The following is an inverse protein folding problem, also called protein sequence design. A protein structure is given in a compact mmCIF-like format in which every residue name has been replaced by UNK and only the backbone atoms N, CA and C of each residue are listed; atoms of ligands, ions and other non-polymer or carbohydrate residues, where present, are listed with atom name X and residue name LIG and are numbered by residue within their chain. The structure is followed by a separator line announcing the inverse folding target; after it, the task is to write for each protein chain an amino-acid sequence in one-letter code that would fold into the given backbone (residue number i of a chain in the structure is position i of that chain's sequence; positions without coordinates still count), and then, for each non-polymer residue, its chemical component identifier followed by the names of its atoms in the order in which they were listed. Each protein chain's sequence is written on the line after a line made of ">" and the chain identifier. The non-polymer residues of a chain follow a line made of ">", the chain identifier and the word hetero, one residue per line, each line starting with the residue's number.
data_IF_017502656410
#
_entry.id   IF_017502656410
#
_cell.length_a   1.000
_cell.length_b   1.000
_cell.length_c   1.000
_cell.angle_alpha   90.00
_cell.angle_beta   90.00
_cell.angle_gamma   90.00
#
_symmetry.space_group_name_H-M   'P 1'
#
loop_
_entity.id
_entity.type
_entity.pdbx_description
1 polymer ?
#
# COMPACT_ATOMS: atom_id res chain seq x y z
N UNK A 1 0.26 24.64 -14.33
CA UNK A 1 0.22 23.91 -15.71
C UNK A 1 -1.27 24.03 -15.85
N UNK A 2 -2.21 23.48 -16.88
CA UNK A 2 -3.25 23.02 -16.98
C UNK A 2 -2.42 21.24 -16.94
N UNK A 3 -3.55 20.89 -16.78
CA UNK A 3 -3.44 18.74 -17.24
C UNK A 3 -3.82 19.20 -18.60
N UNK A 4 -3.07 19.26 -19.74
CA UNK A 4 -4.05 19.28 -20.90
C UNK A 4 -3.31 17.87 -21.39
N UNK A 5 -4.46 17.05 -21.79
CA UNK A 5 -4.11 15.33 -22.01
C UNK A 5 -4.94 14.46 -21.70
N UNK A 6 -5.84 14.92 -20.00
CA UNK A 6 -6.80 13.91 -19.72
C UNK A 6 -7.83 14.21 -20.52
N UNK A 7 -7.58 13.11 -21.60
CA UNK A 7 -9.57 13.11 -22.80
C UNK A 7 -9.94 12.43 -22.22
N UNK A 8 -11.07 12.22 -21.60
CA UNK A 8 -12.44 11.32 -21.24
C UNK A 8 -12.67 10.31 -22.10
N UNK A 9 -12.27 9.73 -22.47
CA UNK A 9 -12.17 8.54 -23.15
C UNK A 9 -12.90 7.38 -21.83
N UNK A 10 -13.96 7.49 -21.76
CA UNK A 10 -15.25 6.45 -21.28
C UNK A 10 -14.51 5.46 -22.02
N UNK A 11 -13.47 4.49 -21.59
CA UNK A 11 -13.62 2.73 -21.72
C UNK A 11 -15.30 3.05 -21.10
N UNK A 12 -16.44 2.45 -21.98
CA UNK A 12 -17.86 2.14 -21.73
C UNK A 12 -17.47 0.56 -21.13
N UNK A 13 -17.63 0.47 -19.50
CA UNK A 13 -17.59 -0.43 -18.75
C UNK A 13 -18.86 -1.36 -18.77
N UNK A 14 -19.93 -0.95 -19.85
CA UNK A 14 -20.87 -1.89 -19.97
C UNK A 14 -20.18 -2.96 -20.59
N UNK A 15 -19.06 -2.61 -21.66
CA UNK A 15 -18.16 -3.64 -22.46
C UNK A 15 -17.37 -4.45 -21.36
N UNK A 16 -17.19 -4.21 -20.03
CA UNK A 16 -16.45 -5.08 -19.26
C UNK A 16 -17.04 -6.34 -18.71
N UNK A 17 -16.93 -7.25 -18.74
CA UNK A 17 -17.45 -8.33 -18.02
C UNK A 17 -16.82 -8.63 -16.48
N UNK A 18 -17.85 -8.28 -15.27
CA UNK A 18 -16.61 -9.13 -14.02
C UNK A 18 -16.77 -10.30 -13.97
N UNK A 19 -16.03 -10.86 -13.68
CA UNK A 19 -15.66 -12.40 -13.22
C UNK A 19 -15.82 -12.20 -11.71
N UNK A 20 -16.91 -13.15 -11.49
CA UNK A 20 -16.62 -13.49 -9.60
C UNK A 20 -15.46 -14.72 -9.49
N UNK A 21 -14.37 -14.09 -8.66
CA UNK A 21 -13.42 -14.91 -8.46
C UNK A 21 -13.81 -16.08 -7.34
N UNK A 22 -14.46 -15.12 -5.91
CA UNK A 22 -15.03 -16.13 -4.99
C UNK A 22 -16.17 -14.64 -3.84
N UNK A 23 -16.95 -15.45 -3.34
CA UNK A 23 -17.75 -14.98 -2.07
C UNK A 23 -17.39 -14.86 -0.52
N UNK A 24 -16.41 -15.98 -0.44
CA UNK A 24 -15.84 -16.18 0.70
C UNK A 24 -14.66 -15.55 1.90
N UNK A 25 -14.21 -14.33 1.02
CA UNK A 25 -13.73 -13.31 1.80
C UNK A 25 -14.53 -12.33 2.25
N UNK A 26 -14.40 -12.01 3.86
CA UNK A 26 -14.89 -10.81 4.17
C UNK A 26 -14.50 -9.66 3.92
N UNK A 27 -14.41 -8.63 3.97
CA UNK A 27 -14.25 -7.00 3.33
C UNK A 27 -12.52 -7.24 2.95
N UNK A 28 -12.37 -7.74 1.90
CA UNK A 28 -11.10 -7.67 1.25
C UNK A 28 -10.80 -6.02 1.06
N UNK A 29 -9.35 -5.85 1.51
CA UNK A 29 -8.66 -4.86 1.63
C UNK A 29 -7.79 -4.72 0.00
N UNK A 30 -6.34 -5.42 0.32
CA UNK A 30 -5.56 -5.61 -0.62
C UNK A 30 -5.72 -6.81 -1.12
N UNK A 31 -5.33 -7.17 -2.63
CA UNK A 31 -5.60 -8.19 -3.46
C UNK A 31 -4.52 -7.71 -4.63
N UNK A 32 -3.57 -8.60 -4.19
CA UNK A 32 -1.99 -8.96 -5.18
C UNK A 32 -1.67 -10.08 -5.84
N UNK A 33 -0.91 -10.23 -6.55
CA UNK A 33 0.04 -11.34 -7.41
C UNK A 33 1.29 -11.76 -6.03
N UNK A 34 0.57 -12.88 -6.14
CA UNK A 34 1.90 -13.93 -5.74
C UNK A 34 2.95 -14.12 -6.39
N UNK A 35 4.63 -13.92 -5.64
CA UNK A 35 5.77 -14.38 -6.78
C UNK A 35 5.19 -15.13 -7.26
N UNK A 36 6.03 -15.68 -8.88
CA UNK A 36 6.17 -16.68 -9.14
C UNK A 36 7.34 -17.64 -8.19
N UNK A 37 7.16 -19.30 -8.37
CA UNK A 37 8.27 -19.65 -7.61
C UNK A 37 7.86 -20.19 -6.23
N UNK A 38 7.19 -19.26 -5.48
CA UNK A 38 6.88 -19.77 -3.74
C UNK A 38 5.50 -21.14 -4.66
N UNK A 39 5.14 -21.28 -5.27
CA UNK A 39 4.03 -22.44 -5.67
C UNK A 39 4.50 -22.46 -7.22
N UNK A 40 4.21 -24.27 -7.28
CA UNK A 40 4.03 -25.09 -8.23
C UNK A 40 2.41 -24.84 -8.99
N UNK A 41 2.22 -23.83 -8.81
CA UNK A 41 0.73 -23.50 -9.23
C UNK A 41 0.93 -21.69 -10.22
N UNK A 42 0.82 -21.85 -11.38
CA UNK A 42 0.72 -20.67 -11.89
C UNK A 42 -0.30 -19.46 -11.29
N UNK A 43 -0.15 -18.27 -11.43
CA UNK A 43 -1.16 -16.98 -11.09
C UNK A 43 -1.86 -17.50 -9.82
N UNK A 44 -1.02 -17.83 -8.91
CA UNK A 44 -1.67 -17.77 -7.24
C UNK A 44 -1.85 -16.34 -6.94
N UNK A 45 -2.65 -15.77 -6.26
CA UNK A 45 -3.38 -14.29 -5.42
C UNK A 45 -3.22 -14.13 -4.16
N UNK A 46 -3.34 -13.34 -3.79
CA UNK A 46 -3.45 -12.93 -1.86
C UNK A 46 -4.24 -12.09 -2.06
N UNK A 47 -5.25 -12.09 -0.54
CA UNK A 47 -5.59 -11.48 -0.30
C UNK A 47 -5.51 -11.43 0.78
N UNK A 48 -5.52 -9.77 1.89
CA UNK A 48 -5.83 -9.65 3.31
C UNK A 48 -6.91 -9.07 3.46
N UNK A 49 -8.10 -9.38 4.49
CA UNK A 49 -8.86 -9.27 4.53
C UNK A 49 -9.41 -8.59 6.26
N UNK A 50 -10.67 -8.37 6.43
CA UNK A 50 -11.03 -7.52 7.80
C UNK A 50 -11.01 -5.87 7.63
N UNK A 51 -11.91 -5.20 8.81
CA UNK A 51 -11.76 -4.25 8.47
C UNK A 51 -12.06 -3.93 10.33
N UNK A 52 -12.30 -3.00 11.73
CA UNK A 52 -12.61 -2.69 12.56
C UNK A 52 -14.21 -2.44 12.67
N UNK A 53 -15.11 -2.04 11.77
CA UNK A 53 -16.18 -2.47 11.57
C UNK A 53 -16.54 -4.04 11.77
N UNK A 54 -17.59 -3.66 13.27
CA UNK A 54 -18.65 -4.69 13.48
C UNK A 54 -19.33 -5.64 12.31
N UNK A 55 -18.79 -7.47 12.37
CA UNK A 55 -19.21 -8.32 11.73
C UNK A 55 -18.23 -8.34 10.32
N UNK A 56 -17.13 -7.16 10.25
CA UNK A 56 -16.23 -7.40 9.44
C UNK A 56 -14.43 -7.41 9.91
N UNK A 57 -14.62 -7.33 11.38
CA UNK A 57 -13.30 -7.48 11.83
C UNK A 57 -12.42 -8.66 12.48
N UNK A 58 -13.00 -9.97 11.75
CA UNK A 58 -12.38 -11.09 11.58
C UNK A 58 -12.08 -11.31 10.16
N UNK A 59 -10.91 -10.51 10.01
CA UNK A 59 -10.34 -10.62 8.56
C UNK A 59 -8.87 -12.00 8.74
N UNK A 60 -8.21 -12.10 7.35
CA UNK A 60 -7.87 -13.09 6.89
C UNK A 60 -6.28 -12.71 6.06
N UNK A 61 -5.30 -13.59 5.75
CA UNK A 61 -4.71 -13.54 4.75
C UNK A 61 -5.11 -14.99 4.07
N UNK A 62 -5.27 -15.07 2.43
CA UNK A 62 -5.51 -16.37 1.84
C UNK A 62 -5.06 -15.79 1.12
N UNK A 63 -4.68 -17.31 0.28
CA UNK A 63 -4.12 -17.69 -1.10
C UNK A 63 -5.18 -18.05 -1.73
N UNK A 64 -5.11 -17.62 -3.47
CA UNK A 64 -6.41 -18.21 -4.21
C UNK A 64 -5.04 -18.85 -5.63
N UNK A 65 -5.63 -19.69 -6.23
CA UNK A 65 -5.40 -19.95 -7.57
C UNK A 65 -6.26 -19.46 -8.77
N UNK A 66 -5.64 -18.35 -9.24
CA UNK A 66 -6.69 -17.92 -10.58
C UNK A 66 -6.63 -19.40 -11.76
N UNK A 67 -6.35 -20.43 -11.30
CA UNK A 67 -5.98 -21.14 -12.54
C UNK A 67 -7.52 -22.05 -12.39
N UNK A 68 -7.83 -22.06 -11.66
CA UNK A 68 -9.43 -22.75 -10.75
C UNK A 68 -10.30 -21.63 -11.67
N UNK A 69 -10.41 -20.41 -12.19
CA UNK A 69 -11.86 -19.68 -12.62
C UNK A 69 -12.55 -20.07 -13.51
N UNK A 70 -11.46 -21.50 -14.25
CA UNK A 70 -12.41 -21.87 -15.57
C UNK A 70 -13.10 -22.79 -14.99
N UNK A 71 -13.53 -23.34 -13.59
CA UNK A 71 -14.25 -24.40 -12.61
C UNK A 71 -15.13 -23.46 -12.26
N UNK A 72 -15.18 -21.83 -12.15
CA UNK A 72 -16.49 -21.17 -11.55
C UNK A 72 -16.06 -19.64 -10.83
N UNK A 73 -15.25 -20.44 -9.62
CA UNK A 73 -14.78 -19.96 -8.08
C UNK A 73 -13.28 -20.10 -7.88
N UNK A 74 -13.02 -19.78 -7.10
CA UNK A 74 -11.57 -20.13 -6.76
C UNK A 74 -12.02 -20.28 -5.05
N UNK A 75 -11.46 -21.33 -4.35
CA UNK A 75 -11.47 -21.64 -2.88
C UNK A 75 -10.46 -21.02 -2.05
N UNK A 76 -10.15 -19.61 -1.51
CA UNK A 76 -9.36 -19.45 -0.39
C UNK A 76 -9.35 -20.33 0.52
N UNK A 77 -7.28 -20.16 0.81
CA UNK A 77 -6.57 -20.79 1.47
C UNK A 77 -5.92 -20.03 2.35
N UNK A 78 -6.92 -20.00 3.36
CA UNK A 78 -6.38 -19.11 4.98
C UNK A 78 -5.09 -19.25 5.59
N UNK A 79 -3.79 -18.55 5.16
CA UNK A 79 -2.65 -18.80 5.80
C UNK A 79 -2.29 -18.41 7.24
N UNK A 80 -3.05 -17.06 7.42
CA UNK A 80 -3.01 -16.49 8.42
C UNK A 80 -3.61 -17.74 9.70
N UNK A 81 -3.08 -17.91 10.28
CA UNK A 81 -3.21 -18.11 12.05
C UNK A 81 -3.81 -17.78 12.97
N UNK A 82 -4.56 -18.41 13.78
CA UNK A 82 -5.29 -17.36 15.31
C UNK A 82 -5.64 -18.50 16.05
N UNK A 83 -4.82 -18.67 16.53
CA UNK A 83 -4.83 -19.93 18.26
C UNK A 83 -5.46 -19.41 19.13
N UNK A 84 -5.62 -18.35 19.40
CA UNK A 84 -5.66 -17.28 20.44
C UNK A 84 -7.49 -16.93 20.37
N UNK A 85 -8.28 -17.01 19.33
CA UNK A 85 -9.28 -16.42 19.07
C UNK A 85 -9.46 -15.12 19.14
N UNK A 86 -8.04 -13.98 18.99
CA UNK A 86 -8.46 -12.63 18.87
C UNK A 86 -8.59 -12.08 17.13
N UNK A 87 -9.80 -11.43 17.03
CA UNK A 87 -10.00 -11.17 15.63
C UNK A 87 -9.40 -10.12 15.58
N UNK A 88 -8.56 -10.80 14.14
CA UNK A 88 -7.28 -9.26 13.56
C UNK A 88 -8.21 -9.32 12.25
N UNK A 89 -6.99 -7.59 11.72
CA UNK A 89 -8.04 -7.42 10.23
C UNK A 89 -6.32 -7.17 9.72
N UNK A 90 -6.30 -7.76 8.37
CA UNK A 90 -4.94 -7.36 7.40
C UNK A 90 -5.19 -6.18 6.36
N UNK A 91 -4.23 -5.91 5.83
CA UNK A 91 -4.30 -4.86 5.09
C UNK A 91 -3.46 -4.86 3.50
N UNK A 92 -2.31 -5.69 3.95
CA UNK A 92 -1.43 -5.84 2.81
C UNK A 92 -0.52 -7.55 3.15
N UNK A 93 -0.21 -7.85 2.24
CA UNK A 93 0.73 -9.07 2.40
C UNK A 93 2.10 -8.39 1.46
N UNK A 94 3.57 -8.52 1.44
CA UNK A 94 4.92 -8.53 0.92
C UNK A 94 5.34 -10.21 1.38
N UNK A 95 6.24 -10.13 0.54
CA UNK A 95 7.09 -11.43 0.11
C UNK A 95 8.42 -11.48 1.01
N UNK A 96 8.81 -12.02 2.00
CA UNK A 96 10.35 -12.30 2.12
C UNK A 96 10.56 -14.08 2.40
N UNK A 97 12.27 -14.22 2.26
CA UNK A 97 12.63 -15.40 3.08
C UNK A 97 13.18 -14.64 4.33
N UNK A 98 12.18 -15.19 5.82
CA UNK A 98 12.38 -14.54 7.01
C UNK A 98 13.67 -14.91 7.72
N UNK A 99 13.82 -16.18 7.87
CA UNK A 99 14.30 -17.18 8.27
C UNK A 99 15.38 -17.61 7.58
N UNK A 100 15.84 -17.70 6.32
CA UNK A 100 16.51 -17.51 5.33
C UNK A 100 16.81 -19.10 4.84
N UNK A 101 15.68 -20.55 5.19
CA UNK A 101 15.33 -21.85 5.16
C UNK A 101 15.65 -21.77 3.22
N UNK A 102 15.40 -20.96 2.60
CA UNK A 102 15.27 -20.66 1.05
C UNK A 102 13.33 -21.03 0.80
N UNK A 103 12.87 -20.62 1.95
CA UNK A 103 11.33 -20.71 1.55
C UNK A 103 10.91 -19.06 1.66
N UNK A 104 10.45 -18.03 1.00
CA UNK A 104 9.64 -17.65 0.89
C UNK A 104 8.38 -17.37 1.68
N UNK A 105 8.09 -16.24 2.59
CA UNK A 105 7.24 -16.31 4.01
C UNK A 105 6.09 -14.83 3.20
N UNK A 106 5.00 -14.95 3.93
CA UNK A 106 4.14 -13.59 3.85
C UNK A 106 4.59 -13.11 5.03
N UNK A 107 5.01 -11.78 4.56
CA UNK A 107 5.37 -10.80 5.72
C UNK A 107 3.94 -9.89 5.57
N UNK A 108 3.06 -9.33 7.21
CA UNK A 108 2.37 -8.77 6.84
C UNK A 108 1.79 -7.89 8.06
N UNK A 109 1.23 -6.72 8.32
CA UNK A 109 0.59 -6.35 9.43
C UNK A 109 -0.78 -6.59 9.54
N UNK A 110 -0.87 -6.40 11.40
CA UNK A 110 -2.52 -7.12 11.69
C UNK A 110 -2.65 -6.06 13.09
N UNK A 111 -3.97 -5.66 12.68
CA UNK A 111 -4.59 -5.03 13.59
C UNK A 111 -5.90 -5.48 14.63
N UNK A 112 -6.11 -5.45 15.60
CA UNK A 112 -7.10 -5.65 16.60
C UNK A 112 -7.84 -4.45 17.20
N UNK A 113 -8.87 -4.75 17.38
CA UNK A 113 -10.04 -3.47 18.40
C UNK A 113 -11.14 -3.02 17.20
N UNK A 114 -11.60 -1.87 17.90
CA UNK A 114 -12.75 -1.43 17.12
C UNK A 114 -12.86 0.17 17.25
N UNK A 115 -13.33 0.89 16.27
CA UNK A 115 -13.80 2.59 16.13
C UNK A 115 -12.53 3.56 15.77
N UNK A 116 -11.79 4.43 16.00
CA UNK A 116 -10.97 5.46 15.81
C UNK A 116 -9.18 4.88 16.61
N UNK A 117 -9.23 3.80 17.26
CA UNK A 117 -8.12 3.09 17.10
C UNK A 117 -8.03 1.69 17.12
N UNK A 118 -6.99 1.12 17.19
CA UNK A 118 -6.82 -0.16 17.47
C UNK A 118 -6.11 -0.75 18.81
N UNK A 119 -6.41 -1.65 19.80
CA UNK A 119 -6.22 -2.34 20.97
C UNK A 119 -4.70 -3.04 20.67
N UNK A 120 -4.86 -3.03 19.64
CA UNK A 120 -3.26 -4.26 19.60
C UNK A 120 -2.81 -3.80 18.13
N UNK A 121 -1.61 -3.83 17.74
CA UNK A 121 -1.24 -3.80 16.79
C UNK A 121 0.21 -5.20 16.01
N UNK A 122 0.62 -5.31 15.06
CA UNK A 122 1.72 -6.02 15.25
C UNK A 122 1.69 -6.00 13.61
N UNK A 123 3.47 -6.00 13.59
CA UNK A 123 4.12 -6.27 11.75
C UNK A 123 4.65 -8.08 12.65
N UNK A 124 4.02 -9.01 11.48
CA UNK A 124 4.57 -10.31 11.91
C UNK A 124 4.59 -10.84 10.55
N UNK A 125 5.41 -12.01 10.44
CA UNK A 125 5.50 -12.56 9.17
C UNK A 125 4.71 -14.24 9.37
N UNK A 126 4.47 -14.73 7.98
CA UNK A 126 3.82 -16.27 8.80
C UNK A 126 4.73 -17.49 7.90
N UNK A 127 5.62 -17.88 8.18
CA UNK A 127 6.22 -19.15 8.07
C UNK A 127 5.74 -20.30 7.20
N UNK A 128 6.12 -20.24 5.93
CA UNK A 128 5.89 -20.97 4.46
C UNK A 128 6.67 -22.46 5.27
N UNK A 129 5.51 -23.33 5.13
CA UNK A 129 6.12 -24.91 5.42
C UNK A 129 6.91 -25.10 4.45
N UNK A 130 7.16 -24.22 3.73
CA UNK A 130 8.42 -24.78 2.55
C UNK A 130 7.18 -25.62 1.02
N UNK A 131 6.33 -25.69 1.56
CA UNK A 131 5.24 -26.14 0.39
C UNK A 131 5.13 -25.74 -0.68
N UNK A 132 5.46 -26.13 -1.76
CA UNK A 132 4.92 -25.85 -3.46
C UNK A 132 3.33 -25.93 -3.24
N UNK A 133 2.09 -26.60 -2.44
CA UNK A 133 1.17 -26.71 -2.43
C UNK A 133 0.33 -25.52 -1.53
N UNK A 134 -0.89 -24.58 -1.65
CA UNK A 134 -1.38 -23.93 -1.14
C UNK A 134 -1.96 -24.89 0.27
N UNK A 135 -1.32 -24.29 1.43
CA UNK A 135 -1.41 -25.25 2.69
C UNK A 135 -2.24 -24.12 4.37
N UNK A 136 -2.99 -24.06 4.41
CA UNK A 136 -3.70 -23.34 6.06
C UNK A 136 -2.64 -23.16 6.62
N UNK A 137 -3.16 -22.04 7.50
CA UNK A 137 -2.58 -22.12 8.99
C UNK A 137 -0.59 -22.20 9.09
N UNK A 138 -0.49 -21.13 8.63
CA UNK A 138 1.02 -20.82 8.78
C UNK A 138 1.24 -20.39 10.08
N UNK A 139 2.62 -20.87 10.49
CA UNK A 139 3.31 -20.41 11.71
C UNK A 139 3.40 -19.00 12.01
N UNK A 140 2.98 -18.14 13.39
CA UNK A 140 3.04 -16.74 13.39
C UNK A 140 4.28 -16.28 13.77
N UNK A 141 5.13 -15.18 13.58
CA UNK A 141 6.31 -14.50 14.16
C UNK A 141 5.98 -13.05 14.28
N UNK A 142 6.12 -12.57 15.62
CA UNK A 142 5.84 -10.99 15.68
C UNK A 142 7.11 -10.62 15.52
N UNK A 143 7.00 -9.42 14.67
CA UNK A 143 8.72 -8.59 14.77
C UNK A 143 8.49 -7.37 15.75
N UNK A 144 7.15 -6.68 15.83
CA UNK A 144 7.19 -5.66 16.47
C UNK A 144 5.79 -5.63 16.88
N UNK A 145 5.30 -4.72 18.10
CA UNK A 145 3.76 -4.62 18.15
C UNK A 145 3.79 -3.22 18.73
N UNK A 146 2.21 -2.60 18.58
CA UNK A 146 1.49 -0.92 18.57
C UNK A 146 2.19 -0.11 17.66
N UNK A 147 3.31 -0.56 16.55
CA UNK A 147 3.51 0.66 15.82
C UNK A 147 3.19 0.81 14.22
N UNK A 148 3.31 -0.32 13.66
CA UNK A 148 2.61 -1.10 12.42
C UNK A 148 1.47 -1.32 12.07
N UNK A 149 0.45 -1.42 11.88
CA UNK A 149 -0.70 -1.55 11.51
C UNK A 149 -1.21 -1.73 10.19
N UNK A 150 -1.36 -0.91 9.09
CA UNK A 150 -2.18 -0.82 7.57
C UNK A 150 -1.39 -0.54 6.49
N UNK A 151 -0.37 -0.60 6.28
CA UNK A 151 0.57 -0.54 5.40
C UNK A 151 2.09 -0.26 5.22
N UNK A 152 2.69 -1.13 4.46
CA UNK A 152 4.16 -0.69 4.25
C UNK A 152 4.74 -1.18 2.94
N UNK A 153 5.93 -1.18 2.93
CA UNK A 153 6.78 -1.16 1.57
C UNK A 153 7.97 -2.52 2.08
N UNK A 154 8.68 -3.33 1.69
CA UNK A 154 10.12 -3.82 1.64
C UNK A 154 11.16 -3.16 0.84
N UNK A 155 12.45 -3.12 1.30
CA UNK A 155 13.28 -2.42 0.23
C UNK A 155 14.61 -2.69 1.19
N UNK A 156 15.40 -3.12 0.38
CA UNK A 156 17.27 -3.30 0.51
C UNK A 156 17.60 -2.41 0.79
N UNK A 157 18.15 -2.17 1.97
CA UNK A 157 18.97 -0.76 2.65
C UNK A 157 20.41 -0.86 2.91
N UNK A 158 21.49 -0.35 2.69
CA UNK A 158 22.85 -0.81 3.12
C UNK A 158 22.83 0.29 4.71
N UNK A 159 23.04 -0.76 5.43
CA UNK A 159 23.28 -0.44 7.01
C UNK A 159 24.74 -0.03 7.24
N UNK A 160 25.17 1.04 7.86
CA UNK A 160 25.94 1.74 8.13
C UNK A 160 27.63 1.40 8.69
N UNK A 161 26.95 -0.32 8.84
CA UNK A 161 28.45 -1.24 8.65
C UNK A 161 28.67 -1.76 7.57
N UNK A 162 27.65 -1.75 6.15
CA UNK A 162 28.37 -1.70 5.05
C UNK A 162 27.62 -2.92 4.81
N UNK A 163 26.62 -3.80 5.33
CA UNK A 163 26.30 -4.54 5.20
C UNK A 163 24.88 -4.33 4.50
N UNK A 164 23.79 -5.50 3.96
CA UNK A 164 22.68 -5.18 3.15
C UNK A 164 21.37 -5.76 4.59
N UNK A 165 20.75 -4.68 4.74
CA UNK A 165 19.27 -5.38 5.40
C UNK A 165 17.81 -5.39 4.66
N UNK A 166 16.96 -6.26 4.77
CA UNK A 166 15.43 -6.05 4.47
C UNK A 166 15.32 -5.04 5.01
N UNK A 167 14.81 -3.40 4.88
CA UNK A 167 13.91 -2.47 5.58
C UNK A 167 12.65 -2.51 4.92
N UNK A 168 11.41 -2.54 6.25
CA UNK A 168 10.10 -2.40 6.09
C UNK A 168 9.82 -1.17 7.10
N UNK A 169 9.06 -0.27 5.80
CA UNK A 169 8.95 0.86 5.69
C UNK A 169 7.41 1.11 5.66
N UNK A 170 6.82 1.36 7.11
CA UNK A 170 5.39 1.61 7.28
C UNK A 170 4.51 2.37 7.66
N UNK A 171 3.63 2.85 7.35
CA UNK A 171 2.46 3.61 7.65
C UNK A 171 1.73 3.03 8.83
N UNK A 172 1.94 3.60 9.89
CA UNK A 172 0.86 3.31 11.16
C UNK A 172 0.22 4.20 11.18
N UNK A 173 -1.26 3.79 10.79
CA UNK A 173 -2.45 4.44 10.63
C UNK A 173 -3.12 4.68 12.60
N UNK A 174 -2.93 3.65 12.89
CA UNK A 174 -3.81 3.89 14.57
C UNK A 174 -2.12 4.68 14.97
N UNK A 175 -1.20 3.96 15.01
CA UNK A 175 0.11 4.35 16.19
C UNK A 175 0.37 6.12 15.39
N UNK A 176 -0.48 6.60 14.56
CA UNK A 176 0.01 7.78 13.79
C UNK A 176 1.92 7.79 13.53
N UNK A 177 2.11 6.54 13.26
CA UNK A 177 4.00 6.73 13.36
C UNK A 177 4.54 6.24 11.60
N UNK A 178 5.12 6.99 11.36
CA UNK A 178 6.12 6.61 10.02
C UNK A 178 7.37 5.67 10.82
N UNK A 179 7.30 4.78 9.94
CA UNK A 179 8.56 3.53 11.09
C UNK A 179 9.39 2.97 9.51
N UNK A 180 10.34 2.35 10.32
CA UNK A 180 11.15 1.33 9.42
C UNK A 180 11.54 0.50 10.52
N UNK A 181 11.22 -0.83 10.28
CA UNK A 181 11.96 -2.02 11.23
C UNK A 181 12.74 -3.00 9.86
N UNK A 182 13.97 -3.09 10.89
CA UNK A 182 15.18 -3.75 9.95
C UNK A 182 15.66 -4.75 11.20
N UNK A 183 16.52 -5.79 10.93
CA UNK A 183 17.64 -6.77 11.43
C UNK A 183 18.95 -6.24 11.50
N UNK A 184 19.79 -5.47 12.34
CA UNK A 184 21.38 -5.22 12.16
C UNK A 184 22.46 -6.39 11.35
N UNK A 185 21.72 -7.62 11.50
CA UNK A 185 22.31 -8.96 10.10
C UNK A 185 21.13 -9.79 9.44
N UNK A 186 20.15 -8.87 8.85
CA UNK A 186 19.17 -9.40 8.39
C UNK A 186 18.65 -11.02 8.39
N UNK A 187 18.73 -11.04 10.13
CA UNK A 187 18.08 -12.08 10.28
C UNK A 187 16.86 -11.76 11.69
N UNK A 188 15.58 -12.26 10.78
CA UNK A 188 14.15 -11.78 11.52
C UNK A 188 14.04 -13.11 12.62
N UNK A 189 14.55 -13.72 12.70
CA UNK A 189 14.51 -15.01 13.39
C UNK A 189 14.86 -14.59 15.44
N UNK A 190 16.18 -14.07 14.85
CA UNK A 190 16.85 -13.35 16.11
C UNK A 190 16.30 -12.07 16.61
N UNK A 191 15.16 -12.00 17.48
CA UNK A 191 14.17 -10.55 17.98
C UNK A 191 15.11 -9.57 18.47
N UNK A 192 16.59 -10.27 19.51
CA UNK A 192 17.57 -9.16 20.15
C UNK A 192 18.53 -7.79 18.73
N UNK A 193 18.25 -8.24 17.50
CA UNK A 193 18.42 -7.80 16.50
C UNK A 193 17.65 -6.62 15.40
N UNK A 194 16.44 -7.32 15.70
CA UNK A 194 15.22 -6.08 15.54
C UNK A 194 15.47 -4.67 15.66
N UNK A 195 15.19 -4.10 15.08
CA UNK A 195 15.88 -2.37 15.59
C UNK A 195 14.39 -1.77 14.77
N UNK A 196 14.02 -0.56 15.34
CA UNK A 196 12.64 0.37 14.73
C UNK A 196 13.15 1.33 15.03
N UNK A 197 12.91 2.39 14.06
CA UNK A 197 13.49 3.88 13.80
C UNK A 197 11.74 4.67 13.62
N UNK A 198 11.26 5.48 14.48
CA UNK A 198 10.39 6.38 14.02
C UNK A 198 11.03 7.31 13.23
N UNK A 199 10.52 7.82 11.57
CA UNK A 199 11.22 8.83 11.17
C UNK A 199 10.16 10.09 11.18
N UNK A 200 8.60 9.98 11.95
CA UNK A 200 8.07 10.88 11.85
C UNK A 200 6.87 10.49 12.60
N UNK A 201 6.12 11.25 12.77
CA UNK A 201 4.73 11.27 13.31
C UNK A 201 3.32 12.28 13.29
N UNK A 202 3.35 13.10 11.68
CA UNK A 202 3.15 14.25 11.04
C UNK A 202 1.60 13.51 11.63
N UNK A 203 0.81 12.56 11.14
CA UNK A 203 -0.92 12.37 11.18
C UNK A 203 -0.91 10.72 10.88
N UNK A 204 -2.60 10.41 10.21
CA UNK A 204 -2.82 9.18 10.40
C UNK A 204 -2.31 8.35 9.46
N UNK A 205 -0.74 8.01 9.08
CA UNK A 205 -0.28 7.72 7.37
C UNK A 205 -0.83 6.10 7.35
N UNK A 206 -1.50 6.44 6.03
CA UNK A 206 -2.21 5.52 5.51
C UNK A 206 -1.60 4.83 3.88
N UNK A 207 -0.71 5.05 3.45
CA UNK A 207 0.05 4.60 2.19
C UNK A 207 1.49 4.67 2.09
N UNK A 208 2.13 3.86 1.55
CA UNK A 208 3.90 4.52 1.18
C UNK A 208 4.49 3.62 0.01
N UNK A 209 4.99 4.17 -0.77
CA UNK A 209 5.44 3.87 -1.83
C UNK A 209 7.29 4.76 -1.60
N UNK A 210 8.27 3.60 -2.04
CA UNK A 210 9.48 3.65 -2.31
C UNK A 210 9.41 4.70 -3.58
N UNK A 211 10.12 5.56 -4.26
CA UNK A 211 10.23 5.93 -5.23
C UNK A 211 11.05 7.50 -5.11
N UNK A 212 12.02 7.59 -6.25
CA UNK A 212 12.90 9.20 -6.48
C UNK A 212 11.57 9.91 -6.90
N UNK A 213 11.61 10.67 -5.75
CA UNK A 213 10.51 11.78 -6.34
C UNK A 213 10.74 12.99 -6.93
N UNK A 214 11.95 13.47 -6.62
CA UNK A 214 12.77 14.58 -7.21
C UNK A 214 13.46 14.11 -8.51
N UNK A 215 13.58 13.24 -8.65
CA UNK A 215 14.49 12.76 -9.92
C UNK A 215 16.07 13.16 -9.83
N UNK A 216 16.26 13.03 -8.02
CA UNK A 216 18.44 12.92 -7.92
C UNK A 216 18.93 11.61 -8.68
N UNK A 217 18.30 10.60 -8.41
CA UNK A 217 18.82 9.36 -8.89
C UNK A 217 18.69 8.82 -7.23
N UNK A 218 18.45 9.55 -6.16
CA UNK A 218 17.80 8.49 -4.84
C UNK A 218 16.51 8.18 -4.60
N UNK A 219 16.11 6.96 -3.95
CA UNK A 219 14.65 6.67 -3.36
C UNK A 219 14.23 7.94 -2.18
N UNK A 220 12.86 8.12 -2.43
CA UNK A 220 12.35 9.06 -1.39
C UNK A 220 11.32 7.98 -1.23
N UNK A 221 10.92 8.45 0.48
CA UNK A 221 9.06 7.75 1.15
C UNK A 221 8.36 8.83 0.45
N UNK A 222 7.39 8.70 -0.41
CA UNK A 222 6.25 9.06 -1.20
C UNK A 222 4.38 8.24 0.25
N UNK A 223 4.67 9.32 1.01
CA UNK A 223 3.52 9.02 1.73
C UNK A 223 1.96 9.77 1.40
N UNK A 224 1.15 9.53 2.13
CA UNK A 224 -0.09 9.84 2.58
C UNK A 224 -0.78 9.69 4.06
N UNK A 225 -1.25 11.26 4.48
CA UNK A 225 -2.27 10.77 5.83
C UNK A 225 -3.81 11.14 5.68
N UNK A 226 -4.53 10.48 6.24
CA UNK A 226 -5.82 10.54 5.97
C UNK A 226 -6.19 11.86 7.30
N UNK A 227 -7.03 12.87 6.82
CA UNK A 227 -7.22 14.08 7.52
C UNK A 227 -8.97 13.30 8.88
N UNK A 228 -8.49 12.81 9.86
CA UNK A 228 -9.42 12.39 10.72
C UNK A 228 -9.35 13.30 12.10
N UNK A 229 -10.42 13.60 12.58
CA UNK A 229 -10.41 13.33 14.12
C UNK A 229 -9.59 15.01 14.59
N UNK A 230 -9.29 15.83 13.24
CA UNK A 230 -8.62 17.08 13.55
C UNK A 230 -7.59 17.49 13.13
N UNK A 231 -6.51 16.05 12.70
CA UNK A 231 -5.08 15.73 12.45
C UNK A 231 -4.96 15.67 10.88
N UNK A 232 -4.25 16.66 10.19
CA UNK A 232 -3.98 17.10 8.75
C UNK A 232 -4.18 15.80 7.70
N UNK A 233 -5.26 15.69 6.42
CA UNK A 233 -4.58 15.11 5.47
C UNK A 233 -3.72 15.51 4.77
N UNK A 234 -2.71 15.11 4.34
CA UNK A 234 -1.56 15.66 3.32
C UNK A 234 -1.04 14.00 2.21
N UNK A 235 -0.30 14.59 1.51
CA UNK A 235 0.44 13.72 0.47
C UNK A 235 1.98 14.47 0.70
N UNK A 236 2.86 13.53 1.42
CA UNK A 236 4.24 14.46 1.59
C UNK A 236 5.03 12.94 1.28
N UNK A 237 6.56 13.99 1.29
CA UNK A 237 7.87 13.32 0.92
C UNK A 237 8.85 13.29 2.05
N UNK A 238 9.81 11.95 2.15
CA UNK A 238 10.60 11.78 3.03
C UNK A 238 11.89 11.87 2.18
N UNK A 239 12.98 12.78 2.39
CA UNK A 239 14.31 11.94 1.86
C UNK A 239 14.94 11.34 2.57
N UNK A 240 15.87 10.44 2.19
CA UNK A 240 16.59 9.07 2.47
C UNK A 240 17.73 9.93 3.02
N UNK A 241 18.48 10.02 4.26
CA UNK A 241 19.75 10.85 4.40
C UNK A 241 20.87 10.31 3.76
N UNK A 242 21.39 11.02 3.01
CA UNK A 242 22.98 10.34 2.58
C UNK A 242 24.17 9.99 3.54
N UNK A 243 23.73 10.08 4.60
CA UNK A 243 24.69 9.41 6.11
C UNK A 243 24.11 8.26 6.63
N UNK A 244 23.95 8.23 8.12
CA UNK A 244 23.36 7.08 8.32
C UNK A 244 22.13 6.84 8.69
N UNK A 245 21.47 6.56 7.62
CA UNK A 245 19.91 6.87 7.96
C UNK A 245 19.11 6.24 8.94
N UNK A 246 19.78 5.76 9.74
CA UNK A 246 19.69 4.72 11.29
C UNK A 246 19.31 5.79 12.03
N UNK A 247 20.38 7.01 12.35
CA UNK A 247 20.09 7.77 12.91
C UNK A 247 20.21 9.54 12.60
N UNK A 248 20.42 9.92 11.54
CA UNK A 248 20.18 11.12 11.21
C UNK A 248 18.82 11.17 10.60
N UNK A 249 18.19 12.53 10.67
CA UNK A 249 17.00 12.83 10.70
C UNK A 249 16.65 13.03 9.08
N UNK A 250 14.99 12.20 8.94
CA UNK A 250 14.84 12.34 7.74
C UNK A 250 14.19 13.90 7.12
N UNK A 251 14.43 14.61 6.10
CA UNK A 251 14.02 15.99 5.70
C UNK A 251 12.55 15.64 5.11
N UNK A 252 11.40 16.46 5.62
CA UNK A 252 9.88 15.97 5.03
C UNK A 252 9.77 17.73 4.19
N UNK A 253 8.83 16.86 3.43
CA UNK A 253 8.32 17.71 1.98
C UNK A 253 6.86 17.58 2.29
N UNK A 254 6.03 18.43 2.29
CA UNK A 254 4.91 18.80 2.37
C UNK A 254 4.45 19.04 0.75
N UNK A 255 3.87 17.71 -0.23
CA UNK A 255 3.97 18.04 -1.23
C UNK A 255 2.48 18.82 -1.84
N UNK A 256 1.35 18.41 -1.11
CA UNK A 256 -0.10 18.75 -1.18
C UNK A 256 -0.31 18.70 0.40
N UNK A 257 -1.63 19.51 0.59
CA UNK A 257 -2.15 19.82 2.07
C UNK A 257 -3.54 20.68 2.18
N UNK A 258 -4.41 20.32 3.14
CA UNK A 258 -5.83 21.30 2.86
C UNK A 258 -6.71 19.90 2.24
N UNK A 259 -5.91 18.50 2.19
CA UNK A 259 -7.76 17.87 2.56
C UNK A 259 -8.94 17.84 2.93
N UNK A 260 -10.09 17.75 2.34
CA UNK A 260 -11.39 17.67 3.30
C UNK A 260 -11.03 17.19 4.74
N UNK A 261 -11.55 18.04 5.89
CA UNK A 261 -11.33 17.35 7.16
C UNK A 261 -12.64 16.67 6.87
N UNK A 262 -12.25 15.56 8.06
CA UNK A 262 -13.27 14.62 8.58
C UNK A 262 -13.11 14.31 10.24
N UNK A 263 -14.54 14.76 10.92
CA UNK A 263 -14.45 15.05 12.60
C UNK A 263 -15.07 13.70 12.91
N UNK A 264 -15.63 12.79 11.88
CA UNK A 264 -15.90 11.60 12.26
C UNK A 264 -15.09 10.27 12.18
N UNK A 265 -14.96 9.58 13.24
CA UNK A 265 -14.06 8.56 12.69
C UNK A 265 -14.54 7.28 11.86
N UNK A 266 -13.55 6.71 10.74
CA UNK A 266 -13.86 5.68 9.65
C UNK A 266 -14.40 6.74 9.02
N UNK A 267 -13.56 7.88 9.01
CA UNK A 267 -13.93 9.14 7.23
C UNK A 267 -12.73 9.68 7.16
N UNK A 268 -12.20 9.68 5.64
CA UNK A 268 -10.91 10.18 5.65
C UNK A 268 -10.69 10.70 4.41
N UNK A 269 -9.29 11.97 3.95
CA UNK A 269 -9.24 11.75 2.97
C UNK A 269 -7.38 12.73 3.04
N UNK A 270 -6.72 12.44 2.32
CA UNK A 270 -6.90 11.76 1.06
C UNK A 270 -6.44 10.41 1.67
N UNK A 271 -6.74 9.22 0.67
CA UNK A 271 -5.78 7.94 0.76
C UNK A 271 -4.95 7.56 -0.18
N UNK A 272 -4.78 6.49 -0.44
CA UNK A 272 -3.26 6.05 -1.49
C UNK A 272 -3.31 7.42 -2.30
N UNK A 273 -1.55 7.13 -2.30
CA UNK A 273 -0.74 8.45 -3.00
C UNK A 273 0.42 7.15 -3.68
N UNK A 274 0.45 7.57 -4.91
CA UNK A 274 1.85 6.30 -5.79
C UNK A 274 2.25 7.97 -7.06
N UNK A 275 3.38 7.25 -7.00
CA UNK A 275 4.06 7.74 -8.47
C UNK A 275 3.68 7.16 -9.89
N UNK A 276 3.36 7.86 -10.91
CA UNK A 276 3.49 6.88 -11.74
C UNK A 276 4.13 8.30 -13.01
N UNK A 277 3.90 8.09 -14.29
CA UNK A 277 4.44 8.74 -15.77
C UNK A 277 3.33 8.37 -16.85
N UNK A 278 2.78 9.45 -17.17
CA UNK A 278 1.90 9.67 -17.87
C UNK A 278 1.81 9.01 -19.24
N UNK A 279 3.49 8.90 -19.97
CA UNK A 279 3.65 8.32 -21.34
C UNK A 279 5.00 7.72 -20.17
N UNK A 280 5.71 6.46 -21.39
CA UNK A 280 7.01 5.49 -21.14
C UNK A 280 8.10 6.87 -21.25
N UNK A 281 7.85 7.78 -22.18
CA UNK A 281 9.23 8.66 -22.91
C UNK A 281 8.96 9.62 -21.65
N UNK A 282 8.37 9.98 -20.69
CA UNK A 282 8.30 10.67 -19.66
C UNK A 282 9.48 10.49 -18.03
N UNK A 283 9.59 9.58 -18.29
CA UNK A 283 10.03 8.84 -16.96
C UNK A 283 11.83 9.33 -16.53
N UNK A 284 12.07 10.61 -17.57
CA UNK A 284 13.38 11.27 -17.48
C UNK A 284 12.73 12.54 -16.68
N UNK A 285 11.91 12.90 -16.69
CA UNK A 285 10.79 13.90 -15.70
C UNK A 285 10.97 13.57 -14.15
N UNK A 286 10.49 14.49 -13.07
CA UNK A 286 9.36 14.35 -11.94
C UNK A 286 8.22 13.48 -12.38
N UNK A 287 8.13 12.24 -11.21
CA UNK A 287 6.62 11.61 -11.76
C UNK A 287 5.95 12.39 -11.21
N UNK A 288 4.38 12.09 -12.25
CA UNK A 288 3.24 12.52 -11.50
C UNK A 288 2.37 11.87 -10.00
N UNK A 289 2.16 12.17 -9.21
CA UNK A 289 1.45 11.79 -8.29
C UNK A 289 0.08 11.44 -8.39
N UNK A 290 -0.65 9.81 -8.24
CA UNK A 290 -1.96 10.24 -8.45
C UNK A 290 -2.38 9.71 -6.89
N UNK A 291 -3.54 10.05 -6.73
CA UNK A 291 -4.26 10.79 -5.09
C UNK A 291 -5.48 10.26 -5.39
N UNK A 292 -5.96 8.98 -4.72
CA UNK A 292 -7.28 8.72 -4.32
C UNK A 292 -7.73 9.85 -2.78
N UNK A 293 -9.02 10.43 -3.35
CA UNK A 293 -9.22 11.21 -2.04
C UNK A 293 -10.05 10.59 -1.14
N UNK A 294 -10.07 9.07 -1.30
CA UNK A 294 -11.10 8.20 -0.38
C UNK A 294 -12.41 8.75 0.12
N UNK A 295 -13.04 9.01 0.89
CA UNK A 295 -14.05 9.68 1.26
C UNK A 295 -14.24 11.16 1.12
N UNK A 296 -13.80 11.81 0.32
CA UNK A 296 -13.75 13.24 -0.46
C UNK A 296 -14.38 12.73 -1.58
N UNK A 297 -14.65 11.31 -2.26
CA UNK A 297 -15.18 10.72 -3.43
C UNK A 297 -14.51 11.84 -4.67
N UNK A 298 -13.16 11.97 -4.66
CA UNK A 298 -12.19 12.75 -5.22
C UNK A 298 -11.24 12.10 -6.12
N UNK A 299 -10.87 11.99 -7.21
CA UNK A 299 -9.31 11.74 -7.38
C UNK A 299 -8.53 13.13 -8.16
N UNK A 300 -7.30 12.43 -7.76
CA UNK A 300 -6.45 13.68 -7.83
C UNK A 300 -5.26 13.45 -8.52
N UNK A 301 -4.53 14.45 -9.57
CA UNK A 301 -3.10 14.12 -9.69
C UNK A 301 -2.30 15.66 -9.40
N UNK A 302 -1.04 14.99 -8.88
CA UNK A 302 -0.27 16.12 -7.98
C UNK A 302 0.63 16.46 -9.43
N UNK A 303 1.77 17.22 -9.98
CA UNK A 303 1.82 17.48 -11.45
C UNK A 303 3.16 18.53 -10.25
N UNK A 304 4.62 18.22 -10.77
CA UNK A 304 5.30 18.87 -10.19
C UNK A 304 5.61 20.45 -10.97
N UNK A 305 5.92 21.14 -10.29
CA UNK A 305 5.63 22.80 -10.51
C UNK A 305 7.08 23.16 -11.17
N UNK A 306 8.01 22.26 -10.77
CA UNK A 306 9.13 22.69 -11.79
C UNK A 306 10.50 20.89 -11.65
N UNK A 307 11.06 20.87 -12.77
CA UNK A 307 12.20 19.54 -12.79
C UNK A 307 13.20 19.78 -12.02
N UNK A 308 13.37 21.15 -11.04
CA UNK A 308 14.72 21.14 -10.37
C UNK A 308 14.72 20.20 -8.80
N UNK A 309 15.60 19.27 -8.88
CA UNK A 309 15.85 18.49 -7.89
C UNK A 309 15.21 18.39 -6.24
N UNK A 310 16.11 20.43 -6.04
CA UNK A 310 15.56 20.81 -5.28
C UNK A 310 14.36 21.67 -4.80
N UNK A 311 12.89 22.03 -5.91
CA UNK A 311 12.59 22.20 -5.79
C UNK A 311 10.76 21.19 -5.62
N UNK A 312 10.06 20.97 -4.34
CA UNK A 312 9.50 19.74 -3.59
C UNK A 312 8.05 20.55 -4.25
N UNK A 313 7.55 21.70 -4.65
CA UNK A 313 6.20 21.93 -4.75
C UNK A 313 5.45 21.42 -6.06
N UNK A 314 4.30 21.11 -5.82
CA UNK A 314 3.48 20.06 -6.61
C UNK A 314 2.17 21.06 -6.97
N UNK A 315 1.17 20.89 -7.81
CA UNK A 315 0.36 21.57 -8.00
C UNK A 315 -0.75 20.15 -8.51
N UNK A 316 -1.64 20.18 -7.46
CA UNK A 316 -3.32 19.42 -7.61
C UNK A 316 -3.97 19.69 -8.51
N UNK A 317 -4.65 18.63 -9.53
CA UNK A 317 -5.49 18.95 -10.26
C UNK A 317 -6.52 17.40 -9.75
N UNK A 318 -7.86 17.97 -9.61
CA UNK A 318 -9.14 17.53 -9.58
C UNK A 318 -9.33 16.75 -11.14
N UNK A 319 -9.25 15.13 -10.84
CA UNK A 319 -9.33 14.45 -12.35
C UNK A 319 -10.87 13.92 -12.33
N UNK A 320 -11.52 13.45 -10.93
CA UNK A 320 -12.27 12.87 -10.86
C UNK A 320 -13.31 13.76 -9.36
N UNK A 321 -14.50 14.03 -9.81
CA UNK A 321 -15.38 14.12 -8.47
C UNK A 321 -17.07 13.41 -8.19
N UNK A 322 -16.81 12.42 -7.46
CA UNK A 322 -18.21 11.68 -7.62
C UNK A 322 -18.34 11.69 -5.83
N UNK A 323 -19.19 10.70 -5.74
CA UNK A 323 -19.95 10.82 -4.10
C UNK A 323 -19.64 9.56 -3.68
N UNK A 324 -19.14 9.70 -2.59
CA UNK A 324 -18.50 8.43 -1.37
C UNK A 324 -17.30 8.19 -1.39
N UNK A 325 -17.24 7.26 -1.89
CA UNK A 325 -15.31 6.82 -1.20
C UNK A 325 -14.83 6.48 -3.08
N UNK A 326 -13.79 6.93 -2.92
CA UNK A 326 -12.98 6.22 -4.11
C UNK A 326 -11.81 5.66 -3.47
N UNK A 327 -11.89 4.30 -3.89
CA UNK A 327 -11.04 3.05 -3.60
C UNK A 327 -9.78 3.44 -4.03
N UNK A 328 -9.02 2.30 -4.33
CA UNK A 328 -7.46 1.93 -4.50
C UNK A 328 -7.53 2.46 -5.99
N UNK A 329 -6.84 3.76 -6.40
CA UNK A 329 -6.78 3.67 -7.92
C UNK A 329 -5.78 3.08 -9.08
N UNK A 330 -5.66 2.18 -9.97
CA UNK A 330 -4.73 1.40 -10.83
C UNK A 330 -5.05 2.51 -11.72
N UNK A 331 -3.56 1.93 -12.41
CA UNK A 331 -2.64 2.70 -13.63
C UNK A 331 -1.43 2.48 -14.19
N UNK A 332 -2.27 2.15 -15.42
CA UNK A 332 -0.95 1.57 -16.40
C UNK A 332 -1.71 1.07 -17.60
N UNK A 333 -0.56 1.45 -18.87
CA UNK A 333 -1.18 1.18 -19.89
C UNK A 333 -1.43 0.30 -20.55
N UNK A 334 -2.66 -0.57 -20.61
CA UNK A 334 -3.14 -1.63 -20.68
C UNK A 334 -3.57 -1.43 -22.47
N UNK A 335 -3.69 -0.55 -23.10
CA UNK A 335 -3.59 -1.35 -24.83
C UNK A 335 -2.41 -0.85 -25.61
N UNK A 336 -1.54 -0.49 -25.03
CA UNK A 336 -0.24 -0.54 -25.17
C UNK A 336 0.27 0.59 -26.33
N UNK A 337 -0.37 1.74 -26.14
CA UNK A 337 -0.46 2.53 -27.30
C UNK A 337 0.05 4.33 -26.79
N UNK A 338 1.14 3.37 -25.30
CA UNK A 338 2.45 4.48 -24.87
C UNK A 338 1.98 5.10 -24.10
N UNK A 339 0.57 5.75 -23.93
CA UNK A 339 0.04 6.42 -22.32
C UNK A 339 -0.54 5.57 -21.33
N UNK A 340 -0.82 6.03 -20.45
CA UNK A 340 -1.11 5.45 -18.92
C UNK A 340 -2.51 5.60 -19.01
N UNK A 341 -3.56 4.47 -18.96
CA UNK A 341 -4.67 4.18 -18.56
C UNK A 341 -5.04 4.47 -16.94
N UNK A 342 -6.26 5.32 -16.03
CA UNK A 342 -6.54 5.29 -15.21
C UNK A 342 -7.82 4.86 -14.55
N UNK A 343 -7.94 3.76 -13.73
CA UNK A 343 -9.04 3.21 -13.53
C UNK A 343 -9.65 3.41 -11.97
N UNK A 344 -10.65 3.98 -11.82
CA UNK A 344 -10.98 4.83 -10.71
C UNK A 344 -12.21 4.41 -10.30
N UNK A 345 -11.98 3.05 -9.11
CA UNK A 345 -13.31 2.94 -8.58
C UNK A 345 -14.24 3.52 -7.81
N UNK A 346 -15.57 4.14 -8.25
CA UNK A 346 -16.54 4.56 -7.41
C UNK A 346 -17.57 3.96 -6.47
N UNK A 347 -17.05 3.41 -5.13
CA UNK A 347 -17.82 2.62 -4.57
C UNK A 347 -19.29 2.53 -4.35
N UNK A 348 -19.45 3.77 -4.49
CA UNK A 348 -21.23 4.10 -4.17
C UNK A 348 -22.02 4.29 -5.30
N UNK A 349 -21.15 4.46 -6.59
CA UNK A 349 -22.07 4.01 -7.86
C UNK A 349 -21.99 2.21 -8.31
N UNK A 350 -21.14 2.01 -7.82
CA UNK A 350 -20.63 0.44 -8.10
C UNK A 350 -20.24 0.80 -9.79
N UNK A 351 -19.17 1.39 -9.96
CA UNK A 351 -18.51 1.36 -11.23
C UNK A 351 -17.16 2.09 -11.34
N UNK A 352 -16.46 1.35 -12.36
CA UNK A 352 -14.85 1.79 -12.54
C UNK A 352 -15.14 2.97 -13.59
N UNK A 353 -14.84 4.18 -13.21
CA UNK A 353 -14.29 5.62 -14.50
C UNK A 353 -13.11 5.33 -14.83
N UNK A 354 -13.02 4.90 -15.97
CA UNK A 354 -11.55 4.41 -16.41
C UNK A 354 -11.11 6.22 -17.81
N UNK A 355 -9.93 6.73 -17.65
CA UNK A 355 -9.59 7.38 -18.44
C UNK A 355 -8.22 7.43 -18.83
N UNK A 356 -7.82 8.14 -19.82
CA UNK A 356 -6.41 8.03 -20.17
C UNK A 356 -5.35 9.42 -20.77
N UNK A 357 -4.60 9.35 -20.86
CA UNK A 357 -3.53 10.57 -20.64
C UNK A 357 -3.53 10.17 -23.06
N UNK A 358 -4.24 11.39 -23.32
CA UNK A 358 -4.37 11.65 -24.53
C UNK A 358 -3.34 12.54 -25.37
N UNK A 359 -2.79 12.23 -26.68
CA UNK A 359 -2.22 13.87 -27.46
C UNK A 359 -3.19 14.51 -27.68
#
# INVERSE_FOLDING_TARGET
>A
MRVEGVTKKYLDATQMEATSITDELVWPNEISAVPDNIFALPMVWTASTGFFLAGKNDGEVALMSMTDLAYGQTTPVTISSNPDGILWYYHRVEWFDMNGDGCTDAVTERANGGGPAADITQLIWLENPCSTQLTPNWDVHVLTENTEDVYFRMHEMELPNGLTTTAIISSGFYSHLLTIVWSNNNDFTDASTIQTLVIDNYGWYFDVEMVDINMDGKLDILTSTWSQTGLPGAVLAYEIPDGDWTTEPWPMHILQDGYKSFLLAGSGSPGTAFAFWPTTDSQINKPFIMVSGDDDGSAYVLTADSEEATNWSYTQTTIYKGTGTVGGIGVQDVDGDGFTDIFIPAYTTKEIVVMTYAQ
#
